data_IF_802838752850
#
_entry.id   IF_802838752850
#
_cell.length_a   1.000
_cell.length_b   1.000
_cell.length_c   1.000
_cell.angle_alpha   90.00
_cell.angle_beta   90.00
_cell.angle_gamma   90.00
#
_symmetry.space_group_name_H-M   'P 1'
#
loop_
_entity.id
_entity.type
_entity.pdbx_description
1 polymer ?
#
# COMPACT_ATOMS: atom_id res chain seq x y z
N UNK A 1 -27.45 18.43 0.48
CA UNK A 1 -26.18 18.93 1.01
C UNK A 1 -25.38 18.73 1.87
N UNK A 2 -25.59 17.45 2.37
CA UNK A 2 -24.58 16.94 3.35
C UNK A 2 -23.83 15.62 2.60
N UNK A 3 -24.38 15.27 1.40
CA UNK A 3 -23.61 14.13 0.59
C UNK A 3 -22.93 14.85 0.03
N UNK A 4 -23.07 16.03 -0.39
CA UNK A 4 -21.95 16.96 -1.92
C UNK A 4 -20.87 17.40 -0.56
N UNK A 5 -20.92 17.75 0.20
CA UNK A 5 -19.70 18.45 1.21
C UNK A 5 -18.91 16.65 1.48
N UNK A 6 -19.53 15.67 1.74
CA UNK A 6 -18.75 14.44 2.37
C UNK A 6 -18.17 13.82 0.77
N UNK A 7 -18.56 14.10 0.07
CA UNK A 7 -17.84 13.54 -1.58
C UNK A 7 -17.00 14.70 -1.66
N UNK A 8 -16.92 15.57 -1.29
CA UNK A 8 -15.91 16.69 -1.51
C UNK A 8 -14.86 16.66 -0.63
N UNK A 9 -15.17 16.57 0.56
CA UNK A 9 -14.33 15.74 2.25
C UNK A 9 -13.44 14.79 1.36
N UNK A 10 -14.25 13.50 1.36
CA UNK A 10 -13.48 12.15 0.66
C UNK A 10 -12.15 12.41 -0.74
N UNK A 11 -12.91 13.28 -1.48
CA UNK A 11 -12.30 13.87 -2.82
C UNK A 11 -10.87 14.33 -2.61
N UNK A 12 -11.14 15.56 -1.28
CA UNK A 12 -9.88 16.58 -1.23
C UNK A 12 -9.02 15.49 -0.04
N UNK A 13 -9.45 14.34 1.01
CA UNK A 13 -8.40 13.86 1.50
C UNK A 13 -7.71 12.46 0.61
N UNK A 14 -8.20 12.04 -0.07
CA UNK A 14 -8.35 10.86 -0.81
C UNK A 14 -7.31 11.29 -2.04
N UNK A 15 -8.00 12.21 -2.71
CA UNK A 15 -7.26 12.41 -3.58
C UNK A 15 -6.56 14.19 -3.88
N UNK A 16 -6.08 14.67 -3.16
CA UNK A 16 -5.15 16.04 -2.99
C UNK A 16 -4.96 16.46 -4.60
N UNK A 17 -4.08 15.64 -5.13
CA UNK A 17 -3.81 15.12 -6.22
C UNK A 17 -4.50 16.01 -7.82
N UNK A 18 -5.98 16.12 -7.07
CA UNK A 18 -6.56 16.54 -8.79
C UNK A 18 -7.06 17.88 -8.06
N UNK A 19 -6.79 18.14 -6.61
CA UNK A 19 -7.22 19.56 -6.52
C UNK A 19 -5.86 20.41 -6.55
N UNK A 20 -4.78 19.85 -6.22
CA UNK A 20 -3.27 20.51 -6.93
C UNK A 20 -3.42 20.73 -8.35
N UNK A 21 -3.45 20.10 -9.50
CA UNK A 21 -3.54 20.05 -10.81
C UNK A 21 -4.63 21.54 -11.06
N UNK A 22 -5.91 20.86 -10.58
CA UNK A 22 -6.85 22.52 -10.63
C UNK A 22 -6.38 24.09 -10.35
N UNK A 23 -5.89 23.75 -9.22
CA UNK A 23 -5.28 24.87 -8.87
C UNK A 23 -4.35 25.58 -9.42
N UNK A 24 -3.46 25.12 -9.42
CA UNK A 24 -2.07 25.44 -10.70
C UNK A 24 -2.57 25.80 -11.61
N UNK A 25 -3.49 24.90 -12.51
CA UNK A 25 -4.19 25.50 -13.83
C UNK A 25 -4.37 26.98 -13.78
N UNK A 26 -5.47 27.24 -12.64
CA UNK A 26 -5.70 28.44 -12.17
C UNK A 26 -4.86 29.75 -11.97
N UNK A 27 -3.73 29.62 -11.63
CA UNK A 27 -2.80 30.29 -10.74
C UNK A 27 -2.10 30.19 -12.15
N UNK A 28 -1.23 29.41 -13.40
CA UNK A 28 -0.84 29.87 -13.91
C UNK A 28 -1.03 30.80 -15.22
N UNK A 29 -2.35 30.38 -15.40
CA UNK A 29 -3.59 31.45 -15.68
C UNK A 29 -3.37 32.89 -15.60
N UNK A 30 -3.56 32.64 -14.18
CA UNK A 30 -3.47 34.16 -13.77
C UNK A 30 -2.10 35.21 -14.03
N UNK A 31 -0.90 34.44 -13.85
CA UNK A 31 -0.22 34.54 -13.74
C UNK A 31 0.50 35.00 -15.11
N UNK A 32 -0.01 34.20 -16.29
CA UNK A 32 0.63 34.82 -17.46
C UNK A 32 -0.08 35.56 -18.12
N UNK A 33 -1.51 35.95 -17.11
CA UNK A 33 -1.91 37.66 -17.02
C UNK A 33 -1.08 38.73 -17.01
N UNK A 34 -0.95 38.83 -15.76
CA UNK A 34 -0.03 39.34 -15.45
C UNK A 34 1.56 39.72 -15.41
N UNK A 35 1.89 38.68 -16.38
CA UNK A 35 2.99 38.82 -16.66
C UNK A 35 3.28 39.36 -17.80
N UNK A 36 2.59 39.41 -18.91
CA UNK A 36 2.04 40.16 -20.06
C UNK A 36 1.68 41.16 -20.45
N UNK A 37 1.78 41.94 -18.96
CA UNK A 37 1.10 43.93 -19.37
C UNK A 37 2.61 44.23 -18.71
N UNK A 38 2.85 45.19 -19.45
CA UNK A 38 3.35 46.26 -19.13
C UNK A 38 2.91 47.16 -18.33
N UNK A 39 3.92 47.93 -17.21
CA UNK A 39 4.00 48.34 -15.98
C UNK A 39 3.05 49.26 -15.66
N UNK A 40 2.37 50.40 -16.93
CA UNK A 40 2.09 51.48 -16.88
C UNK A 40 0.22 50.71 -16.63
N UNK A 41 -0.11 50.16 -16.76
CA UNK A 41 -1.58 49.31 -16.78
C UNK A 41 -2.30 48.95 -15.70
N UNK A 42 -0.67 48.48 -14.78
CA UNK A 42 -1.18 48.03 -13.67
C UNK A 42 -2.41 48.19 -12.75
N UNK A 43 -2.95 49.61 -12.55
CA UNK A 43 -3.84 50.52 -12.07
C UNK A 43 -5.17 49.65 -12.38
N UNK A 44 -5.34 49.00 -13.39
CA UNK A 44 -6.55 48.16 -13.64
C UNK A 44 -6.52 46.93 -13.97
N UNK A 45 -5.20 46.22 -13.15
CA UNK A 45 -5.15 44.68 -12.72
C UNK A 45 -5.75 44.95 -11.30
N UNK A 46 -6.57 43.79 -10.98
CA UNK A 46 -7.18 43.36 -9.76
C UNK A 46 -5.85 42.38 -9.03
N UNK A 47 -4.79 43.18 -8.57
CA UNK A 47 -4.03 42.39 -7.54
C UNK A 47 -3.88 41.92 -6.20
N UNK A 48 -4.36 40.00 -6.11
CA UNK A 48 -4.82 40.10 -5.11
C UNK A 48 -3.73 40.14 -3.96
N UNK A 49 -2.69 40.39 -3.62
CA UNK A 49 -1.79 40.14 -3.02
C UNK A 49 -1.15 41.54 -2.51
N UNK A 50 -0.93 42.61 -3.23
CA UNK A 50 -0.87 43.85 -3.16
C UNK A 50 -1.41 45.05 -3.55
N UNK A 51 -1.83 45.79 -2.51
CA UNK A 51 -2.46 46.87 -3.28
C UNK A 51 -1.70 48.66 -3.29
N UNK A 52 -1.70 48.51 -4.64
CA UNK A 52 -0.74 50.01 -4.93
C UNK A 52 -1.90 51.30 -4.12
N UNK A 53 -1.14 51.84 -3.06
CA UNK A 53 -1.90 53.16 -3.06
C UNK A 53 -0.53 54.07 -2.77
N UNK A 54 -0.90 55.47 -3.07
CA UNK A 54 -0.23 56.22 -2.77
C UNK A 54 0.46 56.85 -1.33
N UNK A 55 -0.03 55.84 -0.31
CA UNK A 55 0.56 56.11 1.08
C UNK A 55 1.65 55.22 1.24
N UNK A 56 1.95 53.73 0.69
CA UNK A 56 2.71 52.64 0.65
C UNK A 56 4.01 53.26 0.29
N UNK A 57 5.22 53.55 1.23
CA UNK A 57 6.54 53.64 0.96
C UNK A 57 7.66 52.87 0.16
N UNK A 58 8.09 53.52 -0.91
CA UNK A 58 8.97 52.16 -1.90
C UNK A 58 9.79 51.25 -0.75
N UNK A 59 10.45 51.79 0.50
CA UNK A 59 11.18 50.80 1.41
C UNK A 59 10.42 49.80 1.42
N UNK A 60 8.99 49.77 1.79
CA UNK A 60 8.49 48.72 2.41
C UNK A 60 7.76 47.91 1.21
N UNK A 61 7.47 48.17 0.26
CA UNK A 61 7.67 47.23 -0.91
C UNK A 61 8.91 46.47 -1.26
N UNK A 62 10.26 46.96 -1.25
CA UNK A 62 11.39 46.84 -1.50
C UNK A 62 11.70 45.24 -0.19
N UNK A 63 11.01 45.75 0.93
CA UNK A 63 10.87 44.88 2.18
C UNK A 63 9.57 43.62 1.82
N UNK A 64 8.84 44.34 1.74
CA UNK A 64 8.00 42.83 1.25
C UNK A 64 8.72 41.82 0.03
N UNK A 65 9.26 42.55 -0.98
CA UNK A 65 9.79 41.83 -2.13
C UNK A 65 11.07 41.10 -1.95
N UNK A 66 11.81 41.56 -0.96
CA UNK A 66 12.63 40.76 -0.57
C UNK A 66 12.51 39.53 0.74
N UNK A 67 11.30 39.56 1.16
CA UNK A 67 10.44 38.45 1.92
C UNK A 67 10.04 37.76 1.24
N UNK A 68 9.30 38.03 0.03
CA UNK A 68 8.81 36.78 -0.90
C UNK A 68 9.77 36.18 -1.68
N UNK A 69 10.71 36.45 -1.35
CA UNK A 69 12.00 35.71 -2.33
C UNK A 69 12.64 35.03 -1.39
N UNK A 70 12.66 35.49 -0.04
CA UNK A 70 13.38 34.64 0.90
C UNK A 70 12.27 33.64 1.60
N UNK A 71 11.05 33.39 1.42
CA UNK A 71 10.47 32.44 1.38
C UNK A 71 10.45 31.06 0.29
N UNK A 72 10.75 31.59 -0.91
CA UNK A 72 11.56 30.27 -1.83
C UNK A 72 12.96 29.19 -1.05
N UNK A 73 13.77 29.76 -0.21
CA UNK A 73 14.50 28.84 0.52
C UNK A 73 13.34 28.02 1.62
N UNK A 74 12.72 28.09 2.13
CA UNK A 74 11.79 27.62 2.89
C UNK A 74 11.07 26.65 2.42
N UNK A 75 10.43 26.79 1.65
CA UNK A 75 9.79 25.89 0.77
C UNK A 75 10.61 25.01 -0.03
N UNK A 76 11.74 25.43 -0.81
CA UNK A 76 12.77 24.32 -0.47
C UNK A 76 13.48 23.17 0.49
N UNK A 77 13.63 24.03 1.83
CA UNK A 77 14.22 23.41 2.32
C UNK A 77 12.68 22.22 3.22
N UNK A 78 11.23 22.70 2.94
CA UNK A 78 9.58 21.96 3.23
C UNK A 78 10.20 20.72 2.18
N UNK A 79 10.20 20.85 0.95
CA UNK A 79 10.59 19.96 -0.13
C UNK A 79 11.74 18.93 -0.06
N UNK A 80 12.82 19.26 0.40
CA UNK A 80 13.86 18.31 0.74
C UNK A 80 13.40 17.18 2.39
N UNK A 81 12.14 18.48 3.40
CA UNK A 81 12.59 17.52 4.48
C UNK A 81 11.45 16.60 3.71
N UNK A 82 10.44 16.76 2.63
CA UNK A 82 9.04 16.12 2.64
C UNK A 82 10.42 14.37 1.61
N UNK A 83 11.19 14.77 0.87
CA UNK A 83 12.11 13.81 0.46
C UNK A 83 12.72 12.82 1.35
N UNK A 84 13.10 13.11 2.72
CA UNK A 84 13.90 12.26 4.09
C UNK A 84 12.51 11.66 4.34
N UNK A 85 11.53 12.36 4.74
CA UNK A 85 10.13 11.66 4.36
C UNK A 85 9.86 10.13 4.41
N UNK A 86 10.22 10.90 2.38
CA UNK A 86 9.90 9.19 1.79
C UNK A 86 10.79 8.11 1.97
N UNK A 87 12.09 8.79 1.83
CA UNK A 87 13.22 7.62 2.10
C UNK A 87 12.97 7.01 3.31
N UNK A 88 12.41 7.18 4.41
CA UNK A 88 12.29 6.82 5.74
C UNK A 88 10.95 5.55 5.75
N UNK A 89 10.11 6.25 5.14
CA UNK A 89 8.98 5.68 4.47
C UNK A 89 8.73 4.38 3.76
N UNK A 90 10.11 4.70 2.56
CA UNK A 90 10.48 3.01 2.09
C UNK A 90 10.79 2.12 2.76
N UNK A 91 11.90 3.09 3.55
CA UNK A 91 12.94 1.94 4.56
C UNK A 91 11.90 1.31 5.32
N UNK A 92 10.73 1.60 5.77
CA UNK A 92 9.63 0.92 6.37
C UNK A 92 8.91 -0.20 5.54
N UNK A 93 8.56 0.49 4.51
CA UNK A 93 7.86 -0.50 3.37
C UNK A 93 8.70 -1.65 3.38
N UNK A 94 10.19 -1.80 3.07
CA UNK A 94 11.48 -2.46 2.99
C UNK A 94 11.21 -3.61 3.76
N UNK A 95 11.18 -3.22 5.64
CA UNK A 95 10.89 -3.94 6.72
C UNK A 95 9.59 -4.24 6.85
N UNK A 96 8.60 -4.07 6.26
CA UNK A 96 7.14 -4.89 6.04
C UNK A 96 7.21 -5.97 5.31
N UNK A 97 7.87 -6.24 4.56
CA UNK A 97 7.75 -7.48 3.30
C UNK A 97 7.46 -8.37 3.58
N UNK A 98 7.48 -8.75 4.99
CA UNK A 98 7.82 -10.44 5.49
C UNK A 98 5.92 -10.12 5.87
N UNK A 99 5.44 -9.08 6.87
CA UNK A 99 4.32 -9.30 7.25
C UNK A 99 2.83 -8.97 5.73
N UNK A 100 3.96 -8.40 4.75
CA UNK A 100 2.94 -7.85 3.06
C UNK A 100 2.65 -9.57 2.79
N UNK A 101 3.83 -10.26 2.60
CA UNK A 101 4.18 -12.09 2.05
C UNK A 101 3.25 -12.86 3.14
N UNK A 102 3.09 -12.37 4.45
CA UNK A 102 1.90 -13.31 5.13
C UNK A 102 0.43 -13.09 4.97
N UNK A 103 0.57 -12.41 4.58
CA UNK A 103 -1.00 -11.87 3.73
C UNK A 103 -1.49 -12.92 2.26
N UNK A 104 -0.86 -12.81 1.63
CA UNK A 104 -0.91 -13.91 0.46
C UNK A 104 -1.08 -15.58 0.57
N UNK A 105 -0.39 -15.59 1.73
CA UNK A 105 0.06 -17.04 2.10
C UNK A 105 -1.07 -17.65 3.35
N UNK A 106 -1.48 -16.69 4.40
CA UNK A 106 -2.00 -17.28 5.28
C UNK A 106 -3.75 -16.67 4.90
N UNK A 107 -3.95 -16.31 4.22
CA UNK A 107 -5.50 -15.97 3.87
C UNK A 107 -5.97 -16.45 2.17
N UNK A 108 -6.41 -17.48 2.48
CA UNK A 108 -6.79 -18.34 1.68
C UNK A 108 -8.16 -18.12 0.63
N UNK A 109 -8.83 -16.87 1.07
CA UNK A 109 -9.81 -15.76 0.58
C UNK A 109 -9.36 -14.41 -0.69
N UNK A 110 -9.74 -15.13 -1.93
CA UNK A 110 -9.10 -14.28 -3.32
C UNK A 110 -9.55 -12.76 -2.55
N UNK A 111 -10.90 -12.54 -2.13
CA UNK A 111 -11.33 -11.07 -2.10
C UNK A 111 -10.19 -10.00 -1.14
N UNK A 112 -9.52 -10.83 0.07
CA UNK A 112 -8.67 -10.24 0.79
C UNK A 112 -7.31 -10.02 -0.04
N UNK A 113 -6.75 -11.04 -0.70
CA UNK A 113 -5.52 -11.22 -1.06
C UNK A 113 -5.59 -9.74 -2.40
N UNK A 114 -6.87 -9.43 -2.79
CA UNK A 114 -7.28 -8.25 -4.26
C UNK A 114 -6.85 -7.12 -3.12
N UNK A 115 -7.86 -7.13 -2.04
CA UNK A 115 -8.26 -6.05 -1.17
C UNK A 115 -6.67 -5.37 -0.60
N UNK A 116 -5.72 -6.77 -0.27
CA UNK A 116 -4.31 -6.12 0.18
C UNK A 116 -3.37 -5.80 -1.32
N UNK A 117 -3.84 -6.44 -2.21
CA UNK A 117 -3.27 -6.00 -3.29
C UNK A 117 -3.29 -4.54 -3.68
N UNK A 118 -4.48 -4.04 -3.47
CA UNK A 118 -4.96 -2.33 -4.16
C UNK A 118 -4.50 -1.71 -2.82
N UNK A 119 -4.55 -2.21 -1.90
CA UNK A 119 -4.03 -1.34 -0.97
C UNK A 119 -2.44 -1.16 -1.26
N UNK A 120 -1.38 -1.99 -1.64
CA UNK A 120 -0.01 -2.37 -1.77
C UNK A 120 0.24 -1.17 -2.59
N UNK A 121 -0.59 -1.59 -3.77
CA UNK A 121 -0.50 -0.19 -5.46
C UNK A 121 -0.59 1.08 -4.93
N UNK A 122 -1.95 1.24 -4.11
CA UNK A 122 -1.74 2.53 -2.86
C UNK A 122 -1.03 3.48 -2.60
N UNK A 123 -0.10 2.22 -1.93
CA UNK A 123 1.01 2.80 -1.14
C UNK A 123 1.83 3.33 -2.30
N UNK A 124 2.59 2.34 -3.01
CA UNK A 124 3.59 2.36 -4.15
C UNK A 124 3.09 3.84 -4.80
N UNK A 125 2.00 4.08 -5.12
CA UNK A 125 0.95 5.17 -6.38
C UNK A 125 1.19 6.65 -5.56
N UNK A 126 1.21 6.48 -4.18
CA UNK A 126 0.98 7.71 -3.20
C UNK A 126 2.79 8.21 -3.22
N UNK A 127 3.19 7.06 -2.49
CA UNK A 127 4.80 7.59 -2.94
C UNK A 127 5.66 8.05 -3.76
N UNK A 128 5.21 7.56 -4.66
CA UNK A 128 5.85 8.00 -6.07
C UNK A 128 5.47 9.16 -6.46
N UNK A 129 4.14 9.55 -6.62
CA UNK A 129 3.56 11.05 -6.76
C UNK A 129 3.64 11.82 -5.55
N UNK A 130 3.68 11.67 -4.82
CA UNK A 130 4.29 12.62 -3.73
C UNK A 130 6.29 13.07 -3.77
N UNK A 131 7.00 12.11 -4.23
CA UNK A 131 8.37 12.37 -4.65
C UNK A 131 8.22 12.91 -6.16
N UNK A 132 7.47 13.05 -6.87
CA UNK A 132 7.46 14.24 -7.96
C UNK A 132 6.75 14.95 -7.87
N UNK A 133 6.04 15.54 -6.97
CA UNK A 133 5.74 16.55 -6.65
C UNK A 133 6.81 17.47 -5.72
N UNK A 134 7.54 17.10 -4.89
CA UNK A 134 9.09 17.52 -3.90
C UNK A 134 9.52 17.71 -4.83
N UNK A 135 10.12 17.24 -6.33
CA UNK A 135 10.84 17.12 -6.83
C UNK A 135 10.37 18.61 -8.01
N UNK A 136 9.23 18.36 -8.26
CA UNK A 136 8.82 19.42 -9.03
C UNK A 136 8.90 20.82 -8.30
N UNK A 137 9.21 21.08 -7.15
CA UNK A 137 8.95 22.08 -6.31
C UNK A 137 10.36 22.75 -6.19
N UNK A 138 11.56 21.68 -6.34
CA UNK A 138 13.00 21.85 -6.57
C UNK A 138 13.57 22.48 -7.78
N UNK A 139 13.00 21.62 -8.72
CA UNK A 139 13.29 21.16 -10.00
C UNK A 139 12.61 22.83 -11.15
N UNK A 140 11.34 22.72 -11.47
CA UNK A 140 10.27 23.27 -12.22
C UNK A 140 10.08 24.39 -11.54
N UNK A 141 9.33 24.52 -10.24
CA UNK A 141 8.80 25.32 -9.71
C UNK A 141 9.59 26.66 -9.01
N UNK A 142 10.83 26.33 -8.93
CA UNK A 142 11.51 27.00 -8.41
C UNK A 142 12.38 28.77 -9.33
N UNK A 143 11.05 29.08 -9.60
CA UNK A 143 11.00 30.34 -10.54
C UNK A 143 11.37 31.03 -9.73
N UNK A 144 11.43 31.87 -10.07
CA UNK A 144 11.58 33.83 -9.03
C UNK A 144 11.83 35.08 -10.21
N UNK A 145 10.40 35.76 -9.71
CA UNK A 145 10.49 37.32 -10.38
C UNK A 145 11.43 37.86 -10.04
N UNK A 146 12.74 39.08 -10.63
CA UNK A 146 13.31 39.29 -10.24
C UNK A 146 13.28 40.61 -10.81
N UNK A 147 13.51 41.48 -10.14
CA UNK A 147 13.31 43.37 -10.84
C UNK A 147 15.02 43.28 -11.69
N UNK A 148 14.64 43.62 -12.73
CA UNK A 148 15.82 43.45 -13.58
C UNK A 148 16.48 45.25 -13.66
N UNK A 149 17.72 44.81 -13.64
CA UNK A 149 18.62 46.27 -13.57
C UNK A 149 18.61 46.89 -15.09
N UNK A 150 17.70 46.57 -16.18
CA UNK A 150 17.79 47.07 -16.54
C UNK A 150 16.18 47.78 -16.47
N UNK A 151 15.72 47.34 -15.67
CA UNK A 151 13.77 48.54 -15.45
C UNK A 151 14.48 49.18 -13.78
N UNK A 152 15.31 48.92 -13.80
CA UNK A 152 15.60 49.80 -12.36
C UNK A 152 16.32 50.87 -13.00
N UNK A 153 17.34 50.75 -14.16
CA UNK A 153 17.62 52.05 -14.72
C UNK A 153 16.83 52.70 -15.87
N UNK A 154 16.02 52.09 -16.15
CA UNK A 154 14.52 52.86 -16.97
C UNK A 154 13.80 53.49 -16.02
N UNK A 155 13.05 53.01 -14.69
CA UNK A 155 12.91 53.41 -13.58
C UNK A 155 13.12 54.57 -12.87
N UNK A 156 14.86 54.45 -12.62
CA UNK A 156 15.66 55.51 -12.52
C UNK A 156 15.98 56.82 -13.36
N UNK A 157 15.66 56.59 -14.52
CA UNK A 157 15.50 57.94 -15.69
C UNK A 157 14.48 58.62 -15.38
N UNK A 158 13.44 58.06 -14.95
CA UNK A 158 11.98 58.75 -14.90
C UNK A 158 11.94 59.24 -13.83
N UNK A 159 12.07 58.20 -12.20
CA UNK A 159 12.59 59.20 -10.91
C UNK A 159 12.76 60.22 -10.91
N UNK A 160 14.21 60.72 -11.93
CA UNK A 160 14.59 62.13 -12.26
C UNK A 160 13.38 62.94 -12.34
N UNK A 161 12.06 62.59 -12.61
CA UNK A 161 11.09 63.56 -12.55
C UNK A 161 10.24 63.72 -11.15
N UNK A 162 10.88 63.42 -10.12
CA UNK A 162 9.94 63.15 -8.94
C UNK A 162 9.11 62.20 -8.65
N UNK A 163 9.13 61.51 -9.34
CA UNK A 163 8.06 60.32 -9.23
C UNK A 163 8.25 58.58 -8.68
N UNK A 164 7.81 58.08 -7.25
CA UNK A 164 8.71 57.17 -7.20
C UNK A 164 7.25 55.88 -7.61
N UNK A 165 6.29 56.78 -8.39
CA UNK A 165 5.00 55.54 -8.58
C UNK A 165 5.21 54.33 -9.54
N UNK A 166 6.20 54.57 -10.76
CA UNK A 166 6.90 53.91 -11.78
C UNK A 166 7.85 52.51 -11.34
N UNK A 167 8.44 52.94 -10.22
CA UNK A 167 9.24 51.47 -8.89
C UNK A 167 8.06 51.02 -8.52
N UNK A 168 7.14 51.64 -7.55
CA UNK A 168 6.24 51.15 -6.71
C UNK A 168 5.12 49.79 -7.56
N UNK A 169 4.97 50.33 -8.69
CA UNK A 169 4.51 49.00 -9.74
C UNK A 169 5.38 48.27 -10.07
N UNK A 170 6.25 48.36 -10.43
CA UNK A 170 7.16 47.33 -10.96
C UNK A 170 7.74 46.07 -9.43
N UNK A 171 7.75 46.78 -8.24
CA UNK A 171 7.75 46.07 -7.14
C UNK A 171 6.71 45.26 -7.04
N UNK A 172 5.72 46.18 -7.15
CA UNK A 172 3.64 45.42 -6.60
C UNK A 172 3.64 44.42 -7.92
N UNK A 173 4.19 44.33 -9.16
CA UNK A 173 3.77 43.16 -9.81
C UNK A 173 4.85 41.94 -9.76
N UNK A 174 5.86 42.58 -9.08
CA UNK A 174 7.26 41.35 -9.17
C UNK A 174 6.61 40.44 -7.69
N UNK A 175 6.33 41.23 -6.74
CA UNK A 175 5.58 40.82 -5.21
C UNK A 175 4.50 39.65 -5.48
N UNK A 176 3.44 40.28 -6.64
CA UNK A 176 2.64 39.46 -6.78
C UNK A 176 2.56 37.93 -7.59
N UNK A 177 3.70 38.09 -8.60
CA UNK A 177 4.05 37.41 -9.43
C UNK A 177 4.38 35.96 -8.08
N UNK A 178 5.36 36.57 -7.42
CA UNK A 178 6.48 35.64 -6.45
C UNK A 178 5.32 35.11 -5.12
N UNK A 179 4.18 35.47 -5.18
CA UNK A 179 3.49 35.38 -3.80
C UNK A 179 2.54 34.08 -4.74
N UNK A 180 2.21 34.49 -5.54
CA UNK A 180 1.36 33.66 -6.54
C UNK A 180 2.03 32.09 -7.10
N UNK A 181 3.66 32.56 -7.36
CA UNK A 181 4.49 31.18 -7.19
C UNK A 181 4.68 30.64 -6.09
N UNK A 182 4.52 30.73 -4.76
CA UNK A 182 4.96 30.75 -3.85
C UNK A 182 3.62 30.07 -2.93
N UNK A 183 2.32 30.12 -3.51
CA UNK A 183 1.20 29.30 -3.19
C UNK A 183 1.65 28.07 -4.06
N UNK A 184 1.54 28.10 -5.06
CA UNK A 184 1.73 26.99 -6.03
C UNK A 184 2.69 26.14 -5.15
N UNK A 185 3.72 26.76 -5.45
CA UNK A 185 5.03 25.70 -4.31
C UNK A 185 4.14 25.52 -3.06
N UNK A 186 3.70 26.09 -2.51
CA UNK A 186 2.78 25.54 -0.81
C UNK A 186 2.25 24.28 -1.30
N UNK A 187 1.58 24.87 -2.47
CA UNK A 187 0.09 23.85 -2.51
C UNK A 187 0.74 22.02 -3.09
N UNK A 188 1.54 22.12 -4.00
CA UNK A 188 2.75 20.63 -3.88
C UNK A 188 3.28 20.19 -2.76
N UNK A 189 4.29 21.10 -2.39
CA UNK A 189 4.41 20.45 -0.49
C UNK A 189 3.58 20.02 0.11
N UNK A 190 2.20 20.81 0.45
CA UNK A 190 1.04 20.09 1.29
C UNK A 190 0.39 19.15 0.12
N UNK A 191 0.34 18.88 -0.85
CA UNK A 191 -0.26 17.78 -1.60
C UNK A 191 0.84 16.40 -1.63
N UNK A 192 2.22 16.82 -1.52
CA UNK A 192 3.34 15.33 -1.02
C UNK A 192 3.35 14.92 -0.06
N UNK A 193 2.78 15.90 1.13
CA UNK A 193 3.18 15.90 2.20
C UNK A 193 1.55 14.86 2.78
N UNK A 194 0.77 15.13 2.37
CA UNK A 194 -1.00 14.30 1.95
C UNK A 194 -0.42 13.39 1.59
N UNK A 195 0.04 12.76 0.44
CA UNK A 195 0.06 11.90 -0.55
C UNK A 195 1.16 10.79 0.41
N UNK A 196 2.41 11.24 1.23
CA UNK A 196 2.72 10.73 2.64
C UNK A 196 2.39 9.96 3.57
N UNK A 197 1.35 11.01 3.86
CA UNK A 197 0.78 10.70 5.00
C UNK A 197 -0.77 9.39 4.71
N UNK A 198 -1.09 9.23 3.44
CA UNK A 198 -2.08 8.51 3.25
C UNK A 198 -0.92 7.07 2.65
N UNK A 199 -0.24 7.62 1.96
CA UNK A 199 0.66 5.85 2.50
C UNK A 199 1.15 5.42 3.39
N UNK A 200 1.48 6.13 4.39
CA UNK A 200 1.26 5.53 5.84
C UNK A 200 0.34 4.98 6.53
N UNK A 201 -1.01 5.66 6.24
CA UNK A 201 -1.75 5.47 6.59
C UNK A 201 -2.59 3.65 6.09
N UNK A 202 -2.20 3.93 4.66
CA UNK A 202 -2.33 2.32 4.17
C UNK A 202 -1.46 1.69 4.56
N UNK A 203 -0.32 1.48 4.83
CA UNK A 203 0.70 0.64 5.56
C UNK A 203 0.30 0.11 6.82
N UNK A 204 -0.27 0.96 7.42
CA UNK A 204 -0.72 0.63 9.05
C UNK A 204 -1.60 -0.08 8.76
N UNK A 205 -2.84 0.12 7.85
CA UNK A 205 -3.96 -0.81 7.30
C UNK A 205 -3.23 -2.25 6.91
N UNK A 206 -2.38 -2.34 6.27
CA UNK A 206 -1.63 -3.41 5.78
C UNK A 206 -0.85 -4.57 7.05
N UNK A 207 -0.05 -3.20 7.71
CA UNK A 207 -0.13 -4.07 8.69
C UNK A 207 -1.16 -4.73 10.00
N UNK A 208 -2.05 -4.07 10.34
CA UNK A 208 -2.90 -4.41 10.98
C UNK A 208 -3.61 -5.85 10.26
N UNK A 209 -4.13 -5.89 9.22
CA UNK A 209 -4.40 -7.08 8.73
C UNK A 209 -3.66 -8.25 8.48
N UNK A 210 -2.14 -8.09 8.47
CA UNK A 210 -1.12 -9.10 8.58
C UNK A 210 -0.78 -9.58 9.64
N UNK A 211 -0.98 -8.79 10.78
CA UNK A 211 -1.06 -9.54 12.79
C UNK A 211 -2.07 -10.21 12.70
N UNK A 212 -3.41 -10.14 12.41
CA UNK A 212 -4.36 -10.66 12.97
C UNK A 212 -4.38 -12.19 12.48
N UNK A 213 -4.44 -12.89 13.76
CA UNK A 213 -4.06 -14.56 13.47
C UNK A 213 -5.29 -15.22 12.63
N UNK A 214 -5.21 -15.86 12.09
CA UNK A 214 -6.38 -16.57 11.44
C UNK A 214 -6.00 -17.89 11.66
N UNK A 215 -7.04 -18.98 12.36
CA UNK A 215 -6.91 -20.37 12.57
C UNK A 215 -6.64 -20.98 11.51
N UNK A 216 -6.16 -21.52 10.56
CA UNK A 216 -6.21 -22.03 9.42
C UNK A 216 -6.77 -23.07 9.29
N UNK A 217 -8.12 -23.53 9.18
CA UNK A 217 -9.23 -24.65 9.23
C UNK A 217 -8.84 -25.62 7.92
N UNK A 218 -7.10 -25.28 7.41
CA UNK A 218 -6.64 -26.74 6.07
C UNK A 218 -5.90 -27.42 7.50
N UNK A 219 -5.59 -26.94 8.82
CA UNK A 219 -4.46 -28.44 9.29
C UNK A 219 -5.55 -28.57 10.09
N UNK A 220 -7.00 -28.10 10.54
CA UNK A 220 -7.94 -29.14 11.25
C UNK A 220 -7.93 -29.73 10.45
N UNK A 221 -8.68 -29.67 9.40
CA UNK A 221 -9.34 -30.69 7.75
C UNK A 221 -8.43 -31.60 7.53
N UNK A 222 -6.93 -31.67 7.49
CA UNK A 222 -6.26 -32.81 7.48
C UNK A 222 -5.81 -33.76 8.78
N UNK A 223 -6.05 -33.14 9.95
CA UNK A 223 -5.97 -33.97 11.14
C UNK A 223 -7.07 -34.48 11.10
N UNK A 224 -8.18 -34.20 10.89
CA UNK A 224 -9.36 -34.56 11.08
C UNK A 224 -9.22 -36.16 10.11
N UNK A 225 -9.15 -36.16 9.07
CA UNK A 225 -8.83 -36.42 7.76
C UNK A 225 -7.78 -37.90 7.96
N UNK A 226 -6.75 -37.45 8.85
CA UNK A 226 -5.58 -38.48 9.06
C UNK A 226 -6.52 -39.74 10.47
N UNK A 227 -6.88 -38.90 11.26
CA UNK A 227 -7.75 -39.43 12.61
C UNK A 227 -8.98 -40.06 11.25
N UNK A 228 -9.63 -39.73 11.00
CA UNK A 228 -10.37 -41.08 10.20
C UNK A 228 -9.44 -41.87 9.16
N UNK A 229 -9.02 -41.83 9.12
CA UNK A 229 -7.80 -43.05 7.98
C UNK A 229 -7.03 -43.82 9.66
N UNK A 230 -6.90 -43.43 10.80
CA UNK A 230 -6.20 -43.59 11.78
C UNK A 230 -7.03 -45.18 12.35
N UNK A 231 -8.98 -44.76 12.24
CA UNK A 231 -9.95 -45.48 12.51
C UNK A 231 -10.18 -46.00 12.44
N UNK A 232 -10.12 -46.30 10.41
CA UNK A 232 -10.52 -47.05 9.99
C UNK A 232 -9.30 -48.41 9.79
N UNK A 233 -7.72 -47.90 9.81
CA UNK A 233 -7.07 -49.03 9.85
C UNK A 233 -7.23 -49.88 11.49
N UNK A 234 -7.66 -49.18 12.46
CA UNK A 234 -7.99 -49.95 13.83
C UNK A 234 -8.97 -50.59 13.61
N UNK A 235 -9.58 -50.53 12.83
CA UNK A 235 -11.22 -51.44 12.57
C UNK A 235 -10.75 -52.64 11.88
N UNK A 236 -9.70 -52.29 10.76
CA UNK A 236 -9.37 -53.19 9.99
C UNK A 236 -8.39 -54.29 10.85
N UNK A 237 -6.99 -53.96 11.74
CA UNK A 237 -6.58 -54.64 12.20
C UNK A 237 -7.44 -55.79 13.27
N UNK A 238 -8.38 -55.21 13.82
CA UNK A 238 -9.41 -55.75 14.78
C UNK A 238 -10.11 -57.19 14.00
N UNK A 239 -10.50 -57.00 12.88
CA UNK A 239 -11.06 -57.79 11.96
C UNK A 239 -9.84 -58.78 11.80
N UNK A 240 -8.73 -58.06 11.67
CA UNK A 240 -8.06 -59.20 10.72
C UNK A 240 -7.14 -60.09 12.00
N UNK A 241 -7.54 -59.29 13.22
CA UNK A 241 -7.05 -60.36 14.69
C UNK A 241 -8.74 -61.73 14.48
N UNK A 242 -9.59 -60.94 14.79
CA UNK A 242 -10.55 -61.91 14.64
C UNK A 242 -10.30 -63.09 13.45
N UNK A 243 -10.28 -62.85 12.48
CA UNK A 243 -9.73 -63.88 11.13
C UNK A 243 -8.89 -64.67 11.49
N UNK A 244 -7.67 -64.30 12.12
CA UNK A 244 -6.29 -65.37 12.40
C UNK A 244 -6.66 -66.19 13.55
N UNK A 245 -7.92 -65.82 14.72
CA UNK A 245 -8.29 -66.81 15.61
C UNK A 245 -9.14 -67.78 15.17
N UNK A 246 -9.98 -67.59 13.75
CA UNK A 246 -11.13 -68.27 13.18
C UNK A 246 -10.07 -69.23 12.75
N UNK A 247 -9.37 -68.78 12.22
CA UNK A 247 -8.05 -69.30 11.29
C UNK A 247 -7.66 -70.63 12.27
N UNK A 248 -6.98 -69.96 13.16
CA UNK A 248 -6.25 -71.08 14.38
C UNK A 248 -7.13 -71.97 14.76
N UNK A 249 -8.45 -71.72 15.37
CA UNK A 249 -9.14 -72.68 15.60
C UNK A 249 -9.85 -73.94 14.50
N UNK A 250 -9.99 -73.61 13.35
CA UNK A 250 -10.24 -74.56 12.75
C UNK A 250 -9.13 -74.87 11.74
N UNK A 251 -7.86 -74.77 11.80
CA UNK A 251 -6.70 -75.73 12.04
C UNK A 251 -6.55 -76.53 12.73
N UNK A 252 -6.77 -76.56 14.28
CA UNK A 252 -6.88 -76.96 15.25
C UNK A 252 -8.37 -78.50 15.07
N UNK A 253 -9.03 -78.28 14.53
CA UNK A 253 -10.59 -79.34 14.20
C UNK A 253 -9.87 -79.72 13.32
N UNK A 254 -9.30 -79.71 12.24
CA UNK A 254 -8.57 -80.13 10.88
C UNK A 254 -7.73 -81.54 11.65
N UNK A 255 -6.88 -80.91 12.34
CA UNK A 255 -5.96 -81.74 12.91
C UNK A 255 -6.09 -83.08 13.71
N UNK A 256 -7.34 -82.47 14.41
CA UNK A 256 -8.26 -83.26 15.53
C UNK A 256 -8.83 -84.47 14.71
N UNK A 257 -9.32 -84.37 13.31
CA UNK A 257 -10.35 -85.03 12.37
C UNK A 257 -8.76 -85.93 11.53
N UNK A 258 -7.58 -85.64 11.07
CA UNK A 258 -6.96 -86.06 10.83
C UNK A 258 -6.46 -87.34 12.07
N UNK A 259 -6.59 -87.62 13.19
CA UNK A 259 -6.13 -88.05 13.83
C UNK A 259 -7.24 -89.07 14.43
N UNK A 260 -8.44 -88.98 14.04
CA UNK A 260 -9.28 -89.52 14.36
C UNK A 260 -9.37 -90.46 13.01
N UNK A 261 -8.97 -90.18 11.87
CA UNK A 261 -8.65 -90.95 10.33
C UNK A 261 -7.97 -91.80 10.67
N UNK A 262 -6.68 -91.40 11.09
CA UNK A 262 -5.42 -92.39 11.42
C UNK A 262 -5.98 -93.75 12.11
N UNK A 263 -6.73 -93.18 13.27
CA UNK A 263 -7.13 -94.54 14.14
C UNK A 263 -7.94 -95.28 13.50
N UNK A 264 -9.02 -94.68 12.46
CA UNK A 264 -9.85 -95.84 11.73
C UNK A 264 -9.31 -96.22 10.68
N UNK A 265 -8.37 -96.31 10.23
CA UNK A 265 -7.50 -96.70 9.59
C UNK A 265 -6.81 -98.17 9.98
N UNK A 266 -6.45 -97.73 11.28
CA UNK A 266 -5.40 -98.64 11.89
C UNK A 266 -6.75 -99.92 12.44
N UNK A 267 -7.88 -99.47 12.98
CA UNK A 267 -8.43 -100.18 13.47
C UNK A 267 -9.32 -101.50 12.23
N UNK A 268 -9.28 -100.68 10.95
CA UNK A 268 -9.60 -101.59 9.48
C UNK A 268 -8.50 -102.27 9.37
N UNK A 269 -6.93 -102.10 9.63
CA UNK A 269 -6.18 -102.80 9.36
C UNK A 269 -5.62 -104.20 10.55
N UNK A 270 -6.38 -103.54 11.65
CA UNK A 270 -6.55 -104.79 12.53
C UNK A 270 -7.83 -105.98 12.25
N UNK A 271 -8.62 -105.63 11.60
CA UNK A 271 -9.91 -105.88 11.40
C UNK A 271 -9.64 -107.09 9.99
N UNK A 272 -8.75 -106.36 8.96
CA UNK A 272 -8.92 -106.85 7.58
C UNK A 272 -7.50 -108.37 8.38
N UNK A 273 -7.12 -108.22 9.15
CA UNK A 273 -5.91 -109.05 9.68
C UNK A 273 -6.49 -110.43 9.75
N UNK A 274 -7.28 -109.87 10.78
CA UNK A 274 -8.62 -111.13 11.70
C UNK A 274 -9.34 -111.57 10.85
N UNK A 275 -10.02 -111.26 9.57
CA UNK A 275 -10.56 -111.57 8.76
C UNK A 275 -9.94 -112.76 7.72
N UNK A 276 -8.56 -112.22 7.27
CA UNK A 276 -7.29 -113.36 6.50
C UNK A 276 -7.04 -114.52 7.20
N UNK A 277 -6.91 -114.24 8.67
CA UNK A 277 -7.12 -115.34 9.70
C UNK A 277 -8.00 -116.60 9.32
N UNK A 278 -8.89 -116.11 9.65
CA UNK A 278 -10.25 -116.96 9.31
C UNK A 278 -10.25 -117.38 8.13
N UNK A 279 -10.39 -117.00 7.06
CA UNK A 279 -10.31 -117.48 5.72
C UNK A 279 -8.97 -118.73 5.54
N UNK A 280 -8.02 -118.55 6.33
CA UNK A 280 -7.20 -119.56 6.10
C UNK A 280 -7.05 -120.64 7.62
N UNK A 281 -8.42 -121.16 7.56
CA UNK A 281 -8.58 -122.00 8.74
C UNK A 281 -9.53 -122.23 8.46
N UNK A 282 -10.39 -122.62 7.56
CA UNK A 282 -11.05 -123.47 6.33
C UNK A 282 -10.36 -123.94 5.25
#
# INVERSE_FOLDING_TARGET
>A
MVGDKVKNFIKKELFPMIQNNSAEKKMNEKIARISNYDSEDINNLELQYVRFDNQTKLENMKSEYDNSINRVAKFEDKAKSNLVAISISVTIILGLIKPINEIYTKYNNIVIKIIGTILCFGVVFFMLYAGILSLKVLMEKNVLYKVSLIELNKVNLIQLNNSDEPMKKTYAQNIELNEMNNTIRNNYINTSFRCIRNALSLLVVIFIIGIIPISNNQENDMEDKLNEIQDSINEINNDITRFKVEESNSTDLINKQEESMKKLEEDIAILKSKLSEQENKK
#
